data_IF_514242146854
#
_entry.id   IF_514242146854
#
_cell.length_a   1.000
_cell.length_b   1.000
_cell.length_c   1.000
_cell.angle_alpha   90.00
_cell.angle_beta   90.00
_cell.angle_gamma   90.00
#
_symmetry.space_group_name_H-M   'P 1'
#
loop_
_entity.id
_entity.type
_entity.pdbx_description
1 polymer ?
#
# COMPACT_ATOMS: atom_id res chain seq x y z
N UNK A 1 35.64 -19.63 -47.94
CA UNK A 1 36.30 -18.51 -46.97
C UNK A 1 35.37 -18.87 -46.06
N UNK A 2 35.26 -19.09 -45.11
CA UNK A 2 33.81 -18.54 -43.69
C UNK A 2 34.83 -18.58 -42.96
N UNK A 3 34.78 -17.60 -42.30
CA UNK A 3 35.55 -17.76 -40.89
C UNK A 3 34.30 -18.27 -39.51
N UNK A 4 34.65 -18.60 -39.19
CA UNK A 4 33.92 -19.61 -37.72
C UNK A 4 34.41 -18.65 -36.63
N UNK A 5 33.31 -17.66 -36.21
CA UNK A 5 33.19 -16.82 -35.15
C UNK A 5 33.27 -17.80 -33.79
N UNK A 6 34.58 -18.43 -33.42
CA UNK A 6 34.82 -19.06 -32.62
C UNK A 6 33.79 -17.95 -31.17
N UNK A 7 33.11 -18.36 -30.75
CA UNK A 7 32.64 -18.05 -29.63
C UNK A 7 33.57 -18.57 -28.00
N UNK A 8 34.59 -17.60 -28.19
CA UNK A 8 35.30 -17.78 -26.88
C UNK A 8 34.82 -17.73 -25.22
N UNK A 9 34.38 -19.11 -24.89
CA UNK A 9 33.92 -18.93 -23.50
C UNK A 9 34.83 -18.67 -22.51
N UNK A 10 34.74 -17.70 -22.43
CA UNK A 10 36.10 -16.65 -21.08
C UNK A 10 35.82 -17.73 -19.64
N UNK A 11 36.34 -18.71 -19.35
CA UNK A 11 35.86 -19.21 -18.34
C UNK A 11 36.66 -18.67 -16.35
N UNK A 12 37.33 -17.67 -16.56
CA UNK A 12 37.79 -17.34 -15.39
C UNK A 12 37.89 -15.45 -15.40
N UNK A 13 37.70 -14.89 -14.54
CA UNK A 13 38.00 -13.56 -14.39
C UNK A 13 39.13 -12.85 -14.96
N UNK A 14 40.70 -13.84 -14.60
CA UNK A 14 41.60 -13.69 -15.36
C UNK A 14 41.55 -13.56 -16.91
N UNK A 15 40.80 -14.11 -17.68
CA UNK A 15 40.43 -14.20 -19.25
C UNK A 15 40.04 -12.97 -19.39
N UNK A 16 38.64 -12.94 -18.63
CA UNK A 16 38.19 -11.32 -18.91
C UNK A 16 38.28 -10.26 -19.10
N UNK A 17 40.04 -10.26 -18.32
CA UNK A 17 40.91 -8.89 -17.70
C UNK A 17 41.86 -8.73 -18.74
N UNK A 18 42.35 -10.03 -19.15
CA UNK A 18 43.42 -10.07 -20.23
C UNK A 18 42.77 -9.69 -21.32
N UNK A 19 41.38 -10.06 -21.85
CA UNK A 19 40.78 -9.83 -23.03
C UNK A 19 40.52 -8.40 -23.35
N UNK A 20 40.11 -7.52 -22.30
CA UNK A 20 39.58 -6.45 -22.00
C UNK A 20 41.38 -5.49 -22.20
N UNK A 21 42.05 -5.44 -21.80
CA UNK A 21 43.40 -5.30 -21.62
C UNK A 21 44.33 -5.58 -23.12
N UNK A 22 44.08 -6.51 -23.43
CA UNK A 22 44.28 -7.20 -24.97
C UNK A 22 43.67 -5.66 -25.88
N UNK A 23 42.31 -5.96 -26.09
CA UNK A 23 41.87 -5.26 -26.92
C UNK A 23 42.12 -3.36 -27.05
N UNK A 24 42.54 -3.04 -25.54
CA UNK A 24 42.73 -1.46 -25.25
C UNK A 24 44.27 -1.68 -25.48
N UNK A 25 45.04 -2.12 -26.02
CA UNK A 25 46.03 -2.12 -26.16
C UNK A 25 47.16 -1.94 -25.51
N UNK A 26 46.66 -1.98 -24.58
CA UNK A 26 47.29 -2.03 -23.04
C UNK A 26 48.44 -3.10 -22.53
N UNK A 27 49.30 -2.73 -22.15
CA UNK A 27 50.81 -3.84 -21.50
C UNK A 27 50.35 -3.85 -20.02
N UNK A 28 50.89 -4.93 -19.59
CA UNK A 28 50.88 -5.23 -18.48
C UNK A 28 51.28 -4.14 -17.16
N UNK A 29 52.38 -3.56 -17.95
CA UNK A 29 53.13 -2.22 -17.12
C UNK A 29 52.28 -0.83 -16.75
N UNK A 30 51.25 -0.88 -17.88
CA UNK A 30 50.64 0.47 -18.49
C UNK A 30 49.60 0.07 -17.45
N UNK A 31 49.07 -1.23 -17.82
CA UNK A 31 47.67 -1.17 -16.74
C UNK A 31 48.06 -1.13 -14.77
N UNK A 32 49.08 -1.80 -14.36
CA UNK A 32 49.56 -1.73 -13.22
C UNK A 32 49.95 -0.32 -12.99
N UNK A 33 50.91 0.63 -13.34
CA UNK A 33 50.74 2.04 -13.27
C UNK A 33 49.60 3.02 -13.28
N UNK A 34 48.35 2.41 -13.86
CA UNK A 34 47.23 3.13 -13.91
C UNK A 34 45.92 2.49 -13.02
N UNK A 35 46.13 1.61 -12.79
CA UNK A 35 45.28 0.97 -11.44
C UNK A 35 45.79 0.70 -10.46
N UNK A 36 47.11 1.24 -10.31
CA UNK A 36 47.63 1.23 -8.64
C UNK A 36 48.32 -0.26 -7.95
N UNK A 37 47.54 -1.55 -9.27
CA UNK A 37 47.39 -2.53 -8.52
C UNK A 37 49.36 -3.05 -9.41
N UNK A 38 49.86 -3.88 -8.68
CA UNK A 38 51.21 -4.32 -9.05
C UNK A 38 51.22 -5.00 -10.40
N UNK A 39 52.43 -5.44 -10.82
CA UNK A 39 52.42 -5.60 -12.21
C UNK A 39 52.62 -7.37 -12.07
N UNK A 40 52.67 -7.78 -10.89
CA UNK A 40 53.25 -8.94 -10.55
C UNK A 40 51.74 -9.36 -10.07
N UNK A 41 51.05 -9.18 -9.33
CA UNK A 41 49.54 -9.16 -9.21
C UNK A 41 48.97 -9.22 -10.54
N UNK A 42 48.77 -8.65 -11.73
CA UNK A 42 48.57 -8.47 -12.59
C UNK A 42 48.27 -9.80 -13.34
N UNK A 43 49.30 -9.93 -13.03
CA UNK A 43 50.11 -11.19 -14.10
C UNK A 43 49.64 -12.84 -13.39
N UNK A 44 49.60 -12.54 -12.43
CA UNK A 44 49.09 -14.02 -11.66
C UNK A 44 47.75 -14.04 -11.97
N UNK A 45 46.64 -12.33 -11.69
CA UNK A 45 45.25 -12.87 -11.86
C UNK A 45 45.21 -13.48 -13.73
N UNK A 46 45.75 -12.80 -14.55
CA UNK A 46 45.11 -13.08 -16.07
C UNK A 46 46.33 -14.29 -16.65
N UNK A 47 47.18 -15.05 -15.38
CA UNK A 47 47.34 -16.43 -16.11
C UNK A 47 46.32 -17.52 -15.22
N UNK A 48 46.00 -16.93 -14.15
CA UNK A 48 44.76 -18.29 -13.53
C UNK A 48 45.86 -18.66 -12.05
N UNK A 49 46.78 -18.02 -11.70
CA UNK A 49 47.85 -18.54 -10.51
C UNK A 49 46.87 -18.05 -9.39
N UNK A 50 46.50 -16.91 -9.65
CA UNK A 50 45.53 -16.48 -8.38
C UNK A 50 43.82 -17.01 -9.19
N UNK A 51 43.46 -17.50 -8.00
CA UNK A 51 42.25 -18.93 -8.21
C UNK A 51 41.17 -17.67 -8.18
N UNK A 52 41.37 -17.15 -6.92
CA UNK A 52 39.96 -16.21 -6.15
C UNK A 52 41.09 -14.94 -5.76
N UNK A 53 40.97 -13.90 -6.75
CA UNK A 53 41.31 -12.78 -6.67
C UNK A 53 40.60 -11.72 -5.54
N UNK A 54 41.11 -11.08 -5.05
CA UNK A 54 39.90 -10.35 -4.02
C UNK A 54 39.38 -9.31 -4.62
N UNK A 55 38.04 -9.06 -4.69
CA UNK A 55 37.45 -7.55 -5.18
C UNK A 55 38.06 -6.26 -5.15
N UNK A 56 38.50 -6.05 -4.18
CA UNK A 56 39.34 -4.49 -3.92
C UNK A 56 40.77 -4.35 -5.25
N UNK A 57 40.53 -5.92 -5.19
CA UNK A 57 42.09 -5.69 -6.30
C UNK A 57 41.84 -5.50 -7.73
N UNK A 58 40.61 -6.52 -8.13
CA UNK A 58 40.21 -6.45 -9.53
C UNK A 58 39.12 -4.92 -9.50
N UNK A 59 38.54 -4.45 -8.74
CA UNK A 59 37.89 -3.19 -9.02
C UNK A 59 38.74 -1.96 -9.69
N UNK A 60 39.90 -1.59 -9.66
CA UNK A 60 40.51 -1.05 -9.91
C UNK A 60 41.06 -1.44 -11.28
N UNK A 61 41.24 -2.52 -11.69
CA UNK A 61 41.68 -2.73 -12.93
C UNK A 61 40.53 -2.80 -13.59
N UNK A 62 39.39 -3.13 -13.51
CA UNK A 62 38.10 -3.53 -14.49
C UNK A 62 37.84 -1.91 -14.53
N UNK A 63 37.68 -1.40 -13.31
CA UNK A 63 37.46 0.58 -14.06
C UNK A 63 38.48 1.13 -14.66
N UNK A 64 39.98 0.79 -14.52
CA UNK A 64 40.92 1.22 -15.86
C UNK A 64 40.68 0.73 -17.39
N UNK A 65 40.12 -0.50 -17.26
CA UNK A 65 40.16 -1.24 -18.37
C UNK A 65 38.93 -0.76 -18.96
N UNK A 66 38.00 -0.14 -18.61
CA UNK A 66 36.12 -0.06 -18.68
C UNK A 66 35.64 -1.01 -18.74
N UNK A 67 36.03 -2.35 -18.08
CA UNK A 67 34.99 -3.44 -17.83
C UNK A 67 33.53 -3.49 -17.29
N UNK A 68 32.56 -3.76 -17.37
CA UNK A 68 31.48 -3.11 -17.04
C UNK A 68 31.60 -4.05 -15.51
N UNK A 69 31.17 -3.15 -14.36
CA UNK A 69 31.13 -4.21 -13.32
C UNK A 69 30.11 -5.33 -13.20
N UNK A 70 28.95 -5.08 -13.95
CA UNK A 70 27.94 -5.86 -13.71
C UNK A 70 28.99 -7.59 -13.84
N UNK A 71 29.33 -7.34 -15.24
CA UNK A 71 30.38 -8.73 -16.08
C UNK A 71 31.15 -8.92 -14.45
N UNK A 72 31.89 -8.21 -13.90
CA UNK A 72 32.74 -8.77 -13.31
C UNK A 72 31.87 -9.84 -12.09
N UNK A 73 31.20 -8.64 -11.35
CA UNK A 73 29.98 -9.54 -10.19
C UNK A 73 29.86 -11.01 -10.95
N UNK A 74 29.24 -11.22 -12.17
CA UNK A 74 28.68 -12.31 -13.10
C UNK A 74 29.95 -13.45 -12.52
N UNK A 75 31.02 -13.29 -13.14
CA UNK A 75 31.83 -14.09 -13.17
C UNK A 75 32.17 -14.72 -11.54
N UNK A 76 32.45 -14.04 -10.59
CA UNK A 76 32.60 -13.93 -8.86
C UNK A 76 31.43 -14.62 -8.43
N UNK A 77 30.09 -14.69 -8.65
CA UNK A 77 29.40 -15.36 -8.52
C UNK A 77 29.50 -16.72 -8.84
N UNK A 78 29.99 -17.11 -9.69
CA UNK A 78 30.57 -18.52 -10.13
C UNK A 78 31.41 -19.33 -9.53
N UNK A 79 32.61 -18.41 -9.06
CA UNK A 79 33.90 -18.68 -8.66
C UNK A 79 34.36 -18.77 -6.94
N UNK A 80 33.42 -17.65 -6.57
CA UNK A 80 33.49 -17.48 -4.98
C UNK A 80 32.02 -17.35 -4.46
N UNK A 81 31.91 -18.15 -3.38
CA UNK A 81 31.18 -19.06 -2.89
C UNK A 81 31.05 -18.96 -1.16
N UNK A 82 31.98 -17.96 -0.92
CA UNK A 82 32.04 -17.25 0.46
C UNK A 82 30.74 -16.69 0.91
N UNK A 83 29.93 -16.53 2.07
CA UNK A 83 29.23 -15.79 1.91
C UNK A 83 29.43 -14.31 2.11
N UNK A 84 30.50 -13.69 2.86
CA UNK A 84 30.73 -12.33 3.23
C UNK A 84 31.36 -11.74 1.77
N UNK A 85 32.06 -12.42 0.88
CA UNK A 85 31.73 -11.60 -0.39
C UNK A 85 30.93 -11.80 -1.22
N UNK A 86 29.82 -12.81 -1.14
CA UNK A 86 28.95 -13.01 -1.72
C UNK A 86 28.00 -11.52 -1.24
N UNK A 87 27.95 -11.34 -0.32
CA UNK A 87 27.27 -10.56 0.35
C UNK A 87 27.77 -8.64 0.12
N UNK A 88 28.65 -8.41 0.22
CA UNK A 88 29.71 -7.38 -0.15
C UNK A 88 29.50 -7.06 -1.96
N UNK A 89 29.39 -8.16 -2.93
CA UNK A 89 28.52 -8.25 -4.20
C UNK A 89 27.15 -7.73 -4.18
N UNK A 90 26.46 -8.28 -2.79
CA UNK A 90 24.45 -7.66 -2.70
C UNK A 90 24.90 -5.94 -2.96
N UNK A 91 25.60 -5.54 -2.30
CA UNK A 91 25.73 -4.16 -2.08
C UNK A 91 26.43 -3.31 -2.95
N UNK A 92 27.74 -3.92 -4.19
CA UNK A 92 27.89 -3.86 -5.01
C UNK A 92 27.28 -3.35 -6.43
N UNK A 93 25.94 -4.47 -6.66
CA UNK A 93 25.11 -4.43 -7.51
C UNK A 93 23.82 -3.24 -7.02
N UNK A 94 23.54 -3.45 -5.85
CA UNK A 94 22.57 -2.57 -5.42
C UNK A 94 23.21 -0.64 -5.96
N UNK A 95 24.85 -0.80 -5.75
CA UNK A 95 25.00 0.44 -6.47
C UNK A 95 25.36 1.19 -7.73
N UNK A 96 25.14 -0.61 -8.52
CA UNK A 96 25.34 -0.23 -9.90
C UNK A 96 23.34 -0.05 -10.26
N UNK A 97 22.56 -0.10 -9.36
CA UNK A 97 21.47 0.08 -9.53
C UNK A 97 20.27 -1.32 -10.49
N UNK A 98 21.22 -2.18 -10.68
CA UNK A 98 21.20 -3.24 -11.41
C UNK A 98 20.25 -4.60 -10.52
N UNK A 99 18.72 -4.42 -10.24
CA UNK A 99 18.12 -5.39 -9.82
C UNK A 99 17.95 -6.37 -10.08
N UNK A 100 17.75 -7.07 -11.34
CA UNK A 100 18.07 -8.77 -11.80
C UNK A 100 19.69 -8.92 -10.94
N UNK A 101 20.58 -8.16 -11.54
CA UNK A 101 21.84 -8.74 -10.56
C UNK A 101 21.82 -9.06 -9.05
N UNK A 102 21.06 -7.94 -8.35
CA UNK A 102 21.01 -8.02 -7.14
C UNK A 102 20.04 -9.27 -6.58
N UNK A 103 19.47 -9.85 -6.84
CA UNK A 103 18.30 -10.90 -6.88
C UNK A 103 19.12 -12.16 -7.43
N UNK A 104 20.24 -12.19 -8.53
CA UNK A 104 20.78 -13.05 -8.47
C UNK A 104 22.31 -13.51 -7.86
N UNK A 105 22.63 -12.42 -6.94
CA UNK A 105 23.45 -12.50 -6.38
C UNK A 105 22.85 -13.25 -5.13
N UNK A 106 21.77 -13.05 -4.66
CA UNK A 106 21.41 -13.09 -3.16
C UNK A 106 20.95 -14.21 -3.50
N UNK A 107 19.93 -15.20 -4.57
CA UNK A 107 20.03 -16.57 -4.89
C UNK A 107 21.17 -16.93 -4.62
N UNK A 108 22.75 -16.72 -5.38
CA UNK A 108 23.53 -17.54 -5.06
C UNK A 108 23.77 -17.57 -3.54
N UNK A 109 23.90 -16.49 -2.60
CA UNK A 109 24.35 -16.44 -1.67
C UNK A 109 23.33 -17.21 -0.37
N UNK A 110 22.32 -17.56 -1.34
CA UNK A 110 21.34 -18.56 -0.24
C UNK A 110 21.52 -20.11 -0.64
N UNK A 111 22.61 -20.07 -2.23
CA UNK A 111 22.45 -21.46 -2.07
C UNK A 111 23.95 -22.22 -2.25
N UNK A 112 24.88 -21.33 -1.37
CA UNK A 112 26.26 -21.96 -0.65
C UNK A 112 26.21 -22.81 -0.01
N UNK A 113 26.99 -23.49 -0.16
CA UNK A 113 27.20 -24.43 1.08
C UNK A 113 28.55 -24.46 2.10
N UNK A 114 28.74 -22.80 2.23
CA UNK A 114 29.79 -22.66 3.25
C UNK A 114 29.64 -22.46 4.48
N UNK A 115 27.40 -22.78 5.03
CA UNK A 115 26.55 -22.40 6.08
C UNK A 115 25.80 -22.83 5.45
N UNK A 116 25.30 -23.08 6.79
CA UNK A 116 23.43 -23.60 6.93
C UNK A 116 22.97 -22.93 6.49
N UNK A 117 22.16 -23.06 5.50
CA UNK A 117 20.53 -22.55 4.95
C UNK A 117 19.72 -21.96 5.63
N UNK A 118 19.90 -21.94 6.91
CA UNK A 118 19.16 -21.14 7.96
C UNK A 118 20.15 -20.11 8.45
N UNK A 119 21.03 -20.44 8.65
CA UNK A 119 21.99 -19.19 9.12
C UNK A 119 22.40 -17.84 7.92
N UNK A 120 22.06 -18.65 6.36
CA UNK A 120 21.96 -17.44 5.20
C UNK A 120 21.13 -16.96 5.23
N UNK A 121 20.21 -17.86 5.23
CA UNK A 121 18.62 -16.49 5.08
C UNK A 121 18.39 -15.93 6.23
N UNK A 122 18.78 -16.14 6.98
CA UNK A 122 18.46 -15.15 8.31
C UNK A 122 20.11 -13.75 8.39
N UNK A 123 20.98 -14.01 7.90
CA UNK A 123 21.82 -12.87 7.15
C UNK A 123 21.04 -12.12 6.42
N UNK A 124 20.69 -12.92 5.15
CA UNK A 124 20.18 -12.12 4.30
C UNK A 124 19.15 -11.49 4.63
N UNK A 125 18.39 -11.95 5.91
CA UNK A 125 16.96 -11.43 6.20
C UNK A 125 17.22 -10.18 6.87
N UNK A 126 18.47 -10.11 7.50
CA UNK A 126 18.85 -8.99 8.59
C UNK A 126 19.36 -7.97 7.90
N UNK A 127 19.89 -8.52 6.53
CA UNK A 127 20.81 -7.28 5.73
C UNK A 127 19.50 -6.78 5.09
N UNK A 128 18.26 -7.21 4.02
CA UNK A 128 17.01 -7.02 3.72
C UNK A 128 16.52 -5.73 4.32
N UNK A 129 16.58 -6.00 5.93
CA UNK A 129 15.59 -5.42 6.85
C UNK A 129 16.19 -3.87 7.17
N UNK A 130 17.68 -4.41 6.75
CA UNK A 130 18.80 -2.72 7.32
C UNK A 130 18.74 -1.91 5.64
N UNK A 131 18.40 -1.98 4.79
CA UNK A 131 18.34 -1.35 3.31
C UNK A 131 17.28 -0.25 3.56
N UNK A 132 17.49 1.51 3.56
CA UNK A 132 16.86 2.37 3.39
C UNK A 132 15.50 2.15 2.10
N UNK A 133 16.01 1.67 0.80
CA UNK A 133 15.43 1.84 -0.10
C UNK A 133 14.90 0.48 -0.29
N UNK A 134 13.55 1.16 -0.39
CA UNK A 134 12.30 0.12 -0.60
C UNK A 134 11.93 -0.88 -2.12
N UNK A 135 12.65 -0.39 -3.39
CA UNK A 135 12.93 -0.90 -4.56
C UNK A 135 13.90 -2.10 -4.47
N UNK A 136 14.79 -2.15 -4.06
CA UNK A 136 15.42 -3.36 -3.45
C UNK A 136 15.31 -4.43 -2.17
N UNK A 137 14.83 -3.59 -1.98
CA UNK A 137 13.76 -4.82 -0.28
C UNK A 137 12.79 -5.37 -0.98
N UNK A 138 11.55 -4.73 -1.40
CA UNK A 138 10.74 -6.14 -1.90
C UNK A 138 11.29 -7.02 -3.13
N UNK A 139 12.08 -6.83 -4.47
CA UNK A 139 12.96 -7.90 -5.24
C UNK A 139 13.97 -9.51 -4.32
N UNK A 140 14.06 -8.44 -2.98
CA UNK A 140 15.35 -9.66 -2.53
C UNK A 140 14.23 -10.26 -1.29
N UNK A 141 12.83 -9.62 -1.08
CA UNK A 141 11.87 -10.38 -0.13
C UNK A 141 11.48 -11.49 -1.07
N UNK A 142 11.40 -11.48 -2.40
CA UNK A 142 11.14 -12.32 -3.21
C UNK A 142 11.97 -13.28 -3.37
N UNK A 143 12.82 -13.09 -3.45
CA UNK A 143 14.68 -14.22 -3.27
C UNK A 143 13.89 -15.12 -1.79
N UNK A 144 13.68 -14.65 -0.68
CA UNK A 144 13.41 -14.92 0.64
C UNK A 144 12.54 -15.84 0.53
N UNK A 145 11.24 -15.07 0.08
CA UNK A 145 9.99 -16.29 0.04
C UNK A 145 9.92 -17.32 -0.50
N UNK A 146 10.51 -17.08 -1.68
CA UNK A 146 10.62 -18.46 -2.77
C UNK A 146 11.36 -19.24 -2.08
N UNK A 147 12.92 -18.74 -1.68
CA UNK A 147 13.77 -19.78 -1.59
C UNK A 147 13.25 -21.18 0.10
N UNK A 148 12.83 -19.78 0.84
CA UNK A 148 11.79 -20.24 2.02
C UNK A 148 10.63 -21.20 2.21
N UNK A 149 10.16 -21.07 0.76
CA UNK A 149 8.97 -21.66 0.32
C UNK A 149 9.10 -23.32 -0.34
N UNK A 150 10.52 -23.47 -1.15
CA UNK A 150 10.74 -24.48 -1.53
C UNK A 150 11.64 -25.22 -0.66
N UNK A 151 12.10 -24.91 0.77
CA UNK A 151 12.70 -25.65 1.61
C UNK A 151 12.11 -25.79 3.38
N UNK A 152 11.24 -25.51 3.05
CA UNK A 152 10.28 -25.61 4.00
C UNK A 152 10.62 -24.88 5.40
N UNK A 153 11.03 -23.32 5.01
CA UNK A 153 11.45 -22.61 6.12
C UNK A 153 10.40 -21.67 6.67
N UNK A 154 9.03 -22.44 7.23
CA UNK A 154 8.18 -21.32 7.60
C UNK A 154 8.50 -20.56 8.43
N UNK A 155 9.41 -20.40 8.88
CA UNK A 155 9.89 -18.71 9.25
C UNK A 155 9.94 -17.55 9.02
N UNK A 156 10.96 -17.90 7.51
CA UNK A 156 10.89 -17.15 6.71
C UNK A 156 10.13 -16.75 5.84
N UNK A 157 9.41 -17.83 5.51
CA UNK A 157 8.30 -17.30 4.25
C UNK A 157 7.37 -16.54 5.27
N UNK A 158 7.10 -17.05 6.26
CA UNK A 158 5.92 -16.00 7.63
C UNK A 158 6.42 -14.78 7.36
N UNK A 159 7.82 -14.42 7.81
CA UNK A 159 8.24 -12.82 7.81
C UNK A 159 8.29 -12.52 7.06
N UNK A 160 9.03 -13.15 5.73
CA UNK A 160 8.77 -12.42 4.66
C UNK A 160 7.61 -11.83 3.96
N UNK A 161 6.54 -12.98 3.99
CA UNK A 161 5.34 -12.35 3.05
C UNK A 161 4.85 -11.23 4.36
N UNK A 162 5.30 -11.29 5.36
CA UNK A 162 5.02 -10.09 6.07
C UNK A 162 5.40 -9.11 5.39
N UNK A 163 6.58 -8.79 5.75
CA UNK A 163 7.35 -7.59 5.15
C UNK A 163 7.01 -7.09 3.38
N UNK A 164 6.73 -7.89 2.81
CA UNK A 164 6.53 -7.61 1.57
C UNK A 164 4.89 -7.06 1.72
N UNK A 165 3.98 -7.31 2.41
CA UNK A 165 3.21 -6.54 2.39
C UNK A 165 2.86 -5.62 2.70
N UNK A 166 3.46 -5.18 4.65
CA UNK A 166 3.72 -3.99 4.34
C UNK A 166 4.52 -2.87 4.03
N UNK A 167 5.27 -3.41 3.36
CA UNK A 167 6.06 -2.20 2.15
C UNK A 167 5.08 -2.10 0.61
N UNK A 168 4.15 -2.87 1.01
CA UNK A 168 2.88 -2.75 -0.39
C UNK A 168 1.77 -1.85 0.22
N UNK A 169 1.57 -2.08 1.66
CA UNK A 169 -0.20 -1.77 1.89
C UNK A 169 -0.55 -0.65 1.53
N UNK A 170 0.26 0.26 1.25
CA UNK A 170 -0.19 1.74 0.70
C UNK A 170 -0.26 2.15 -0.27
N UNK A 171 0.36 1.18 -1.30
CA UNK A 171 0.72 1.73 -2.93
C UNK A 171 -1.33 1.12 -3.58
N UNK A 172 -1.70 2.81 -3.67
CA UNK A 172 -3.23 2.88 -4.30
C UNK A 172 -3.54 2.00 -5.53
N UNK A 173 -2.44 1.55 -5.90
CA UNK A 173 -2.13 0.83 -7.17
C UNK A 173 -2.67 -0.83 -7.07
N UNK A 174 -1.75 -1.40 -5.76
CA UNK A 174 -1.83 -2.47 -5.25
C UNK A 174 -2.90 -3.05 -3.91
N UNK A 175 -3.78 -2.02 -3.37
CA UNK A 175 -3.88 -2.48 -2.44
C UNK A 175 -4.38 -3.75 -2.34
N UNK A 176 -5.70 -4.09 -3.23
CA UNK A 176 -5.93 -5.51 -3.16
C UNK A 176 -4.95 -6.80 -3.32
N UNK A 177 -3.65 -6.23 -4.26
CA UNK A 177 -2.71 -7.54 -4.56
C UNK A 177 -1.77 -7.67 -2.96
N UNK A 178 -2.04 -6.32 -2.07
CA UNK A 178 -0.88 -6.55 -0.97
C UNK A 178 -1.97 -7.45 0.01
N UNK A 179 -3.16 -6.85 0.21
CA UNK A 179 -4.28 -7.40 0.92
C UNK A 179 -4.36 -9.12 0.67
N UNK A 180 -3.93 -9.93 -0.14
CA UNK A 180 -3.76 -11.12 -0.26
C UNK A 180 -2.31 -11.84 -0.35
N UNK A 181 -1.60 -10.30 0.00
CA UNK A 181 -0.51 -10.99 0.13
C UNK A 181 -0.27 -11.14 2.13
N UNK A 182 -1.08 -10.34 2.69
CA UNK A 182 -0.98 -10.63 4.03
C UNK A 182 -2.26 -11.56 4.08
N UNK A 183 -3.46 -11.76 3.57
CA UNK A 183 -4.05 -13.21 4.11
C UNK A 183 -3.06 -14.42 3.88
N UNK A 184 -2.01 -14.16 2.66
CA UNK A 184 -1.28 -15.43 2.45
C UNK A 184 -0.54 -15.78 4.08
N UNK A 185 0.09 -14.48 4.35
CA UNK A 185 0.83 -14.44 5.76
C UNK A 185 0.30 -14.75 7.09
N UNK A 186 -1.32 -14.39 6.74
CA UNK A 186 -2.41 -14.84 7.87
C UNK A 186 -2.39 -16.12 8.82
N UNK A 187 -1.54 -17.23 7.62
CA UNK A 187 -1.66 -18.83 7.31
C UNK A 187 -0.84 -19.04 8.23
N UNK A 188 0.75 -18.29 8.65
CA UNK A 188 2.17 -18.57 8.99
C UNK A 188 2.18 -17.70 10.34
N UNK A 189 1.10 -17.62 10.92
CA UNK A 189 1.36 -16.66 12.09
C UNK A 189 1.57 -17.38 13.36
N UNK A 190 1.82 -18.95 13.72
CA UNK A 190 2.05 -19.38 14.50
C UNK A 190 3.96 -19.93 14.31
N UNK A 191 4.16 -18.94 13.12
CA UNK A 191 6.42 -18.69 13.08
C UNK A 191 6.31 -17.25 13.05
N UNK A 192 5.44 -16.38 13.56
CA UNK A 192 5.79 -14.93 13.96
C UNK A 192 5.57 -15.14 14.96
N UNK A 193 6.53 -13.94 15.96
CA UNK A 193 6.40 -13.80 17.15
C UNK A 193 5.03 -12.99 17.86
N UNK A 194 5.30 -12.48 18.91
CA UNK A 194 3.92 -11.97 19.23
C UNK A 194 3.92 -10.37 18.81
N UNK A 195 4.66 -10.15 18.55
CA UNK A 195 5.10 -8.65 18.24
C UNK A 195 4.57 -8.75 17.24
N UNK A 196 5.27 -9.22 16.19
CA UNK A 196 4.64 -9.95 14.79
C UNK A 196 3.34 -9.75 14.12
N UNK A 197 3.18 -11.01 14.88
CA UNK A 197 1.78 -11.03 14.93
C UNK A 197 0.47 -10.12 15.04
N UNK A 198 0.57 -9.38 16.56
CA UNK A 198 -0.55 -8.23 16.29
C UNK A 198 -0.39 -7.04 15.28
N UNK A 199 1.20 -6.99 14.99
CA UNK A 199 1.62 -5.78 13.93
C UNK A 199 0.59 -6.63 12.51
N UNK A 200 0.63 -7.36 12.30
CA UNK A 200 0.38 -8.05 10.95
C UNK A 200 -1.25 -8.13 11.29
N UNK A 201 -2.11 -8.36 12.17
CA UNK A 201 -3.35 -8.40 12.69
C UNK A 201 -3.99 -7.15 12.25
N UNK A 202 -3.52 -5.72 13.09
CA UNK A 202 -3.67 -4.60 13.16
C UNK A 202 -3.79 -4.11 11.90
N UNK A 203 -2.48 -4.11 10.96
CA UNK A 203 -2.37 -3.20 9.59
C UNK A 203 -3.43 -4.01 8.89
N UNK A 204 -3.71 -5.35 8.75
CA UNK A 204 -4.82 -5.99 8.05
C UNK A 204 -6.20 -5.66 8.79
N UNK A 205 -6.31 -5.25 9.80
CA UNK A 205 -7.61 -4.16 10.01
C UNK A 205 -7.78 -3.18 9.46
N UNK A 206 -6.48 -2.21 9.30
CA UNK A 206 -7.14 -0.89 8.68
C UNK A 206 -6.68 -1.16 7.09
N UNK A 207 -6.25 -1.80 6.55
CA UNK A 207 -6.49 -2.06 5.12
C UNK A 207 -7.74 -2.81 5.04
N UNK A 208 -8.16 -3.77 5.88
CA UNK A 208 -9.58 -4.59 5.36
C UNK A 208 -10.97 -2.92 5.43
N UNK A 209 -10.54 -2.64 6.33
CA UNK A 209 -11.26 -1.16 6.49
C UNK A 209 -11.56 -0.35 5.72
N UNK A 210 -10.38 0.13 4.56
CA UNK A 210 -10.00 1.28 3.68
C UNK A 210 -10.41 0.46 3.12
N UNK A 211 -10.67 -1.14 2.53
CA UNK A 211 -10.72 -1.63 0.94
C UNK A 211 -12.28 -1.77 1.38
N UNK A 212 -13.00 -1.02 2.40
CA UNK A 212 -14.62 -1.69 3.20
C UNK A 212 -15.32 -3.12 2.63
N UNK A 213 -14.12 -3.84 3.75
CA UNK A 213 -14.37 -5.36 3.86
C UNK A 213 -14.30 -5.44 5.36
N UNK A 214 -15.59 -4.74 5.93
CA UNK A 214 -15.85 -4.84 7.49
C UNK A 214 -15.61 -5.60 8.46
N UNK A 215 -15.98 -6.81 7.86
CA UNK A 215 -15.84 -8.02 8.46
C UNK A 215 -14.91 -8.64 9.01
N UNK A 216 -14.15 -8.35 7.67
CA UNK A 216 -12.70 -8.93 7.67
C UNK A 216 -11.74 -8.05 8.74
N UNK A 217 -11.97 -6.54 8.51
CA UNK A 217 -11.43 -5.54 10.05
C UNK A 217 -12.07 -5.75 11.39
N UNK A 218 -12.90 -6.26 11.64
CA UNK A 218 -13.99 -6.86 13.02
C UNK A 218 -12.63 -8.05 13.12
N UNK A 219 -12.79 -9.01 12.40
CA UNK A 219 -12.04 -10.04 12.87
C UNK A 219 -10.69 -10.05 12.67
N UNK A 220 -9.89 -9.67 11.97
CA UNK A 220 -8.11 -9.41 12.54
C UNK A 220 -8.14 -8.50 13.93
N UNK A 221 -9.17 -7.57 13.44
CA UNK A 221 -8.82 -6.69 14.52
C UNK A 221 -9.13 -6.97 16.26
N UNK A 222 -10.07 -8.06 16.30
CA UNK A 222 -10.38 -9.16 17.36
C UNK A 222 -9.31 -9.89 17.44
N UNK A 223 -8.66 -10.63 16.65
CA UNK A 223 -7.46 -11.55 16.57
C UNK A 223 -6.07 -10.87 17.31
N UNK A 224 -6.09 -9.47 16.88
CA UNK A 224 -4.69 -8.46 17.12
C UNK A 224 -5.20 -8.26 19.13
N UNK A 225 -6.40 -7.69 19.24
CA UNK A 225 -6.97 -7.29 20.38
C UNK A 225 -6.64 -8.50 20.90
N UNK A 226 -6.81 -9.72 21.10
CA UNK A 226 -6.56 -11.11 21.99
C UNK A 226 -5.41 -11.17 22.26
N UNK A 227 -4.49 -10.87 21.19
CA UNK A 227 -3.17 -11.25 21.49
C UNK A 227 -1.97 -10.29 22.03
N UNK A 228 -2.58 -8.98 21.57
CA UNK A 228 -2.09 -7.75 22.14
C UNK A 228 -2.42 -7.26 24.18
N UNK A 229 -1.22 -8.06 24.47
CA UNK A 229 -1.62 -8.15 26.18
C UNK A 229 -0.95 -6.60 26.41
N UNK A 230 -1.00 -5.17 25.69
CA UNK A 230 -0.35 -3.82 26.14
C UNK A 230 -1.46 -3.16 25.60
N UNK A 231 -1.11 -2.10 26.48
CA UNK A 231 -2.25 -1.02 26.24
C UNK A 231 -1.47 0.26 25.46
N UNK A 232 -1.91 0.32 23.90
CA UNK A 232 -1.09 1.48 23.03
C UNK A 232 -2.33 2.04 22.55
N UNK A 233 -1.89 3.01 21.52
CA UNK A 233 -2.43 4.11 20.97
C UNK A 233 -3.40 3.41 19.39
N UNK A 234 -2.44 2.24 19.12
CA UNK A 234 -2.35 1.54 17.76
C UNK A 234 -3.61 0.42 18.19
N UNK A 235 -3.75 -0.46 19.32
CA UNK A 235 -4.61 -0.83 20.02
C UNK A 235 -6.20 -0.22 19.50
N UNK A 236 -5.97 0.98 20.46
CA UNK A 236 -7.45 1.91 20.76
C UNK A 236 -7.79 2.03 19.28
N UNK A 237 -6.87 2.46 18.16
CA UNK A 237 -7.29 3.14 16.87
C UNK A 237 -7.61 1.82 16.34
N UNK A 238 -7.60 0.70 16.27
CA UNK A 238 -8.27 -0.86 15.58
C UNK A 238 -9.30 -0.50 16.62
N UNK A 239 -9.65 -0.47 17.86
CA UNK A 239 -11.14 -0.78 18.32
C UNK A 239 -11.83 0.47 18.00
N UNK A 240 -11.39 1.53 17.10
CA UNK A 240 -11.88 2.78 16.86
C UNK A 240 -12.49 2.16 15.01
N UNK A 241 -11.56 1.37 14.56
CA UNK A 241 -11.63 0.86 12.84
C UNK A 241 -13.11 -0.08 13.14
N UNK A 242 -12.99 -0.92 14.48
CA UNK A 242 -14.07 -2.27 14.42
C UNK A 242 -14.94 -1.35 14.71
N UNK A 243 -15.26 -0.44 15.30
CA UNK A 243 -16.62 0.75 15.78
C UNK A 243 -17.02 1.03 14.52
N UNK A 244 -16.46 1.92 13.85
CA UNK A 244 -16.28 2.09 12.30
C UNK A 244 -17.30 1.28 11.46
N UNK A 245 -16.72 -0.18 10.90
CA UNK A 245 -17.30 -1.12 10.70
C UNK A 245 -18.60 -1.61 10.97
N UNK A 246 -18.64 -2.01 12.32
CA UNK A 246 -20.06 -2.12 12.77
C UNK A 246 -21.35 -1.39 12.00
N UNK A 247 -20.79 -0.05 12.35
CA UNK A 247 -21.33 1.33 12.33
C UNK A 247 -21.89 0.92 10.46
N UNK A 248 -20.82 0.73 9.66
CA UNK A 248 -20.57 0.60 8.13
C UNK A 248 -21.51 -0.52 7.45
N UNK A 249 -21.42 -1.51 8.64
CA UNK A 249 -22.26 -2.76 8.28
C UNK A 249 -23.89 -2.43 8.79
N UNK A 250 -24.40 -1.44 9.35
CA UNK A 250 -25.72 -1.43 10.05
C UNK A 250 -25.37 -2.06 11.29
N UNK A 251 -24.66 -2.93 11.77
CA UNK A 251 -25.10 -3.72 13.13
C UNK A 251 -24.83 -3.20 14.05
N UNK A 252 -25.94 -2.27 14.62
CA UNK A 252 -25.81 -1.32 15.97
C UNK A 252 -25.75 -2.00 17.21
N UNK A 253 -26.59 -3.53 17.55
CA UNK A 253 -26.11 -4.48 18.46
C UNK A 253 -24.61 -4.54 18.42
N UNK A 254 -24.05 -4.99 17.53
CA UNK A 254 -22.38 -5.12 17.90
C UNK A 254 -21.64 -3.50 18.02
N UNK A 255 -22.09 -2.93 17.33
CA UNK A 255 -21.39 -1.45 17.79
C UNK A 255 -21.85 -1.08 19.42
N UNK A 256 -23.08 -1.32 19.35
CA UNK A 256 -23.30 -0.94 21.34
C UNK A 256 -22.39 -1.92 21.84
N UNK A 257 -22.18 -3.32 21.96
CA UNK A 257 -21.69 -3.92 22.68
C UNK A 257 -20.08 -3.66 22.63
N UNK A 258 -19.44 -3.21 21.68
CA UNK A 258 -17.79 -3.29 21.11
C UNK A 258 -17.69 -1.53 22.33
N UNK A 259 -18.60 -0.85 22.07
CA UNK A 259 -18.40 0.43 22.69
C UNK A 259 -18.41 0.46 24.25
N UNK A 260 -19.32 -0.26 24.82
CA UNK A 260 -19.33 -0.67 25.93
C UNK A 260 -18.37 -1.26 26.68
N UNK A 261 -17.76 -2.05 26.03
CA UNK A 261 -16.40 -3.21 26.35
C UNK A 261 -15.51 -1.76 26.15
N UNK A 262 -15.07 -1.42 25.07
CA UNK A 262 -14.20 0.00 24.90
C UNK A 262 -14.17 0.66 25.81
N UNK A 263 -15.51 1.47 26.50
CA UNK A 263 -15.07 2.54 27.28
C UNK A 263 -15.06 1.84 28.91
N UNK A 264 -15.19 0.44 29.18
CA UNK A 264 -14.82 -0.35 30.29
C UNK A 264 -13.38 -0.56 30.34
N UNK A 265 -12.89 -0.66 29.10
CA UNK A 265 -11.08 -0.73 29.31
C UNK A 265 -10.51 0.67 29.24
N UNK A 266 -11.31 1.67 29.40
CA UNK A 266 -10.67 2.90 29.46
C UNK A 266 -10.36 3.33 28.21
N UNK A 267 -10.48 2.76 26.80
CA UNK A 267 -9.64 3.26 25.32
C UNK A 267 -10.37 4.70 25.04
N UNK A 268 -9.48 5.62 25.33
CA UNK A 268 -9.14 6.97 25.11
C UNK A 268 -9.69 7.44 23.77
N UNK A 269 -9.37 6.93 22.84
CA UNK A 269 -9.72 7.24 21.23
C UNK A 269 -11.21 7.05 21.14
N UNK A 270 -11.41 6.10 21.89
CA UNK A 270 -13.13 5.25 21.73
C UNK A 270 -14.05 6.58 22.67
N UNK A 271 -13.83 6.94 23.94
CA UNK A 271 -14.64 7.32 25.27
C UNK A 271 -14.24 8.34 24.24
N UNK A 272 -13.60 9.70 24.01
CA UNK A 272 -13.74 10.89 23.21
C UNK A 272 -14.92 11.03 22.08
N UNK A 273 -15.19 9.71 21.56
CA UNK A 273 -16.30 9.96 20.77
C UNK A 273 -17.45 8.83 21.21
N UNK A 274 -17.16 8.63 22.20
CA UNK A 274 -18.93 8.31 22.97
C UNK A 274 -20.22 9.02 21.94
N UNK A 275 -20.02 10.27 22.60
CA UNK A 275 -21.21 11.14 22.19
C UNK A 275 -22.02 10.77 20.61
N UNK A 276 -20.56 10.56 19.85
CA UNK A 276 -21.07 10.67 18.29
C UNK A 276 -21.45 9.68 18.21
N UNK A 277 -21.00 8.54 18.50
CA UNK A 277 -21.68 7.00 18.41
C UNK A 277 -23.22 6.87 18.94
N UNK A 278 -23.65 7.43 20.43
CA UNK A 278 -24.49 7.08 21.02
C UNK A 278 -25.42 8.27 20.20
N UNK A 279 -25.49 9.37 19.34
CA UNK A 279 -26.31 9.85 18.87
C UNK A 279 -26.59 9.00 17.52
N UNK A 280 -25.83 8.61 16.78
CA UNK A 280 -25.97 7.59 15.66
C UNK A 280 -26.81 6.18 16.22
N UNK A 281 -26.63 5.86 17.14
CA UNK A 281 -26.96 4.30 17.86
C UNK A 281 -28.41 5.14 17.87
N UNK A 282 -29.04 6.18 18.48
CA UNK A 282 -30.32 6.92 18.99
C UNK A 282 -30.90 7.15 17.38
N UNK A 283 -30.50 7.68 16.66
CA UNK A 283 -31.10 7.49 15.31
C UNK A 283 -31.22 6.19 14.45
N UNK A 284 -30.70 5.51 15.02
CA UNK A 284 -30.92 4.47 14.09
C UNK A 284 -31.83 3.37 14.76
N UNK A 285 -31.87 3.58 15.85
CA UNK A 285 -33.31 3.38 17.13
C UNK A 285 -34.79 4.55 17.28
N UNK A 286 -34.70 5.08 16.08
CA UNK A 286 -35.69 5.84 15.55
C UNK A 286 -36.07 6.75 16.79
N UNK A 287 -35.21 7.12 18.13
CA UNK A 287 -35.52 8.02 19.01
C UNK A 287 -34.85 9.60 18.65
N UNK A 288 -35.69 9.92 17.79
CA UNK A 288 -34.86 10.90 16.95
C UNK A 288 -34.80 12.86 18.04
N UNK A 289 -36.33 12.42 19.07
CA UNK A 289 -36.31 13.40 19.45
C UNK A 289 -34.62 13.57 20.67
N UNK A 290 -33.85 12.80 21.18
CA UNK A 290 -32.61 12.38 21.99
C UNK A 290 -31.45 12.51 20.98
N UNK A 291 -31.33 11.83 19.74
CA UNK A 291 -30.80 11.37 18.53
C UNK A 291 -30.68 13.11 17.83
N UNK A 292 -31.22 13.97 17.56
CA UNK A 292 -31.05 15.45 16.35
C UNK A 292 -29.98 16.27 17.55
N UNK A 293 -30.87 16.44 18.95
CA UNK A 293 -30.17 17.25 19.71
C UNK A 293 -28.24 16.78 19.57
N UNK A 294 -28.68 15.88 20.21
CA UNK A 294 -26.75 15.01 20.21
C UNK A 294 -26.06 15.60 18.99
N UNK A 295 -26.83 15.00 17.76
CA UNK A 295 -25.67 15.15 16.25
C UNK A 295 -25.80 16.88 16.16
N UNK A 296 -26.74 17.39 16.57
CA UNK A 296 -26.37 19.12 16.34
C UNK A 296 -25.23 19.46 17.11
N UNK A 297 -25.04 18.99 18.28
CA UNK A 297 -23.43 19.54 19.06
C UNK A 297 -22.35 18.83 18.09
N UNK A 298 -22.97 17.62 17.96
CA UNK A 298 -21.55 16.82 17.35
C UNK A 298 -21.23 17.68 16.36
N UNK A 299 -21.75 18.10 15.45
CA UNK A 299 -21.72 18.83 14.17
C UNK A 299 -21.01 20.11 14.75
N UNK A 300 -21.83 20.44 15.76
CA UNK A 300 -20.55 22.35 16.15
C UNK A 300 -19.76 22.24 16.85
N UNK A 301 -19.31 21.00 17.43
CA UNK A 301 -18.08 20.21 18.08
C UNK A 301 -16.78 20.07 16.98
N UNK A 302 -17.39 19.51 16.17
CA UNK A 302 -16.09 19.12 14.84
C UNK A 302 -15.51 20.09 13.80
N UNK A 303 -14.35 19.25 14.09
CA UNK A 303 -12.90 20.03 13.67
C UNK A 303 -12.95 19.92 11.88
N UNK A 304 -12.55 21.38 10.91
CA UNK A 304 -13.30 21.05 9.73
C UNK A 304 -13.24 19.37 9.51
N UNK A 305 -12.08 18.95 9.21
CA UNK A 305 -11.65 17.57 8.79
C UNK A 305 -13.15 15.98 9.07
N UNK A 306 -13.64 16.43 10.14
CA UNK A 306 -14.81 15.43 10.55
C UNK A 306 -15.96 16.05 10.27
N UNK A 307 -16.01 17.35 10.23
CA UNK A 307 -17.65 18.05 9.72
C UNK A 307 -18.14 17.87 9.27
N UNK A 308 -17.85 17.68 7.64
CA UNK A 308 -19.13 17.40 6.87
C UNK A 308 -19.59 15.76 6.44
N UNK A 309 -18.60 15.15 7.42
CA UNK A 309 -19.46 13.48 8.14
C UNK A 309 -20.74 13.59 9.11
N UNK A 310 -20.01 14.54 9.96
CA UNK A 310 -21.23 14.50 11.01
C UNK A 310 -22.51 15.47 10.36
N UNK A 311 -22.03 16.68 9.72
CA UNK A 311 -23.36 16.67 8.89
C UNK A 311 -24.02 15.75 7.71
N UNK A 312 -23.55 15.07 7.19
CA UNK A 312 -24.13 14.30 6.71
C UNK A 312 -24.96 13.05 7.41
N UNK A 313 -24.63 12.36 8.73
CA UNK A 313 -25.22 11.79 9.46
C UNK A 313 -26.63 12.49 9.84
N UNK A 314 -26.03 13.50 10.29
CA UNK A 314 -27.36 14.70 10.51
C UNK A 314 -28.54 15.09 9.49
N UNK A 315 -27.98 14.89 8.79
CA UNK A 315 -28.92 15.43 7.05
C UNK A 315 -29.56 13.88 7.11
N UNK A 316 -29.15 12.86 6.98
CA UNK A 316 -29.54 11.30 6.37
C UNK A 316 -30.61 11.31 7.94
N UNK A 317 -30.43 11.81 9.41
CA UNK A 317 -31.19 11.43 10.47
C UNK A 317 -32.71 12.48 10.04
N UNK A 318 -32.29 13.72 9.35
CA UNK A 318 -33.45 14.46 9.28
C UNK A 318 -34.15 14.09 8.42
N UNK A 319 -33.46 13.76 6.93
CA UNK A 319 -34.71 12.95 5.73
C UNK A 319 -35.21 11.87 6.23
N UNK A 320 -35.13 11.19 7.35
CA UNK A 320 -36.11 10.26 7.49
C UNK A 320 -37.23 10.26 7.89
N UNK A 321 -37.13 11.30 8.52
CA UNK A 321 -38.31 12.06 9.49
C UNK A 321 -39.21 13.58 8.55
N UNK A 322 -38.37 13.78 7.61
CA UNK A 322 -38.88 14.44 6.38
C UNK A 322 -38.95 16.12 7.48
N UNK A 323 -38.09 16.03 8.22
CA UNK A 323 -37.72 17.29 8.83
C UNK A 323 -37.05 18.85 7.77
N UNK A 324 -38.38 18.94 7.05
CA UNK A 324 -37.98 20.04 5.62
C UNK A 324 -37.23 21.36 6.02
N UNK A 325 -37.96 21.89 7.19
CA UNK A 325 -37.03 23.22 7.68
C UNK A 325 -35.81 23.01 8.37
N UNK A 326 -35.74 22.22 8.90
CA UNK A 326 -34.44 21.99 9.61
C UNK A 326 -33.37 21.32 8.41
N UNK A 327 -33.44 20.63 7.53
CA UNK A 327 -32.70 20.34 6.54
C UNK A 327 -32.02 21.64 5.40
N UNK A 328 -33.18 21.95 5.63
CA UNK A 328 -33.29 23.84 4.64
C UNK A 328 -32.60 24.40 5.06
N UNK A 329 -32.38 25.15 6.73
CA UNK A 329 -31.08 25.64 7.68
C UNK A 329 -30.02 25.05 7.32
N UNK A 330 -30.11 23.63 7.51
CA UNK A 330 -28.62 23.16 7.42
C UNK A 330 -27.95 22.99 6.16
N UNK A 331 -28.65 22.56 5.26
CA UNK A 331 -28.43 23.39 3.62
C UNK A 331 -27.70 24.68 3.72
N UNK A 332 -28.56 26.00 4.25
CA UNK A 332 -27.72 27.06 3.96
C UNK A 332 -26.88 27.57 5.25
N UNK A 333 -26.92 27.16 5.51
CA UNK A 333 -26.07 26.70 7.10
C UNK A 333 -24.70 26.93 6.96
N UNK A 334 -24.07 25.03 5.55
CA UNK A 334 -23.12 24.16 5.10
C UNK A 334 -22.90 25.35 4.23
N UNK A 335 -23.61 25.22 2.99
CA UNK A 335 -23.17 26.22 1.87
C UNK A 335 -22.61 27.24 2.26
N UNK A 336 -22.90 28.34 2.92
CA UNK A 336 -22.80 29.06 3.52
C UNK A 336 -21.26 29.69 3.68
N UNK A 337 -20.47 28.30 4.56
CA UNK A 337 -19.63 28.01 5.52
C UNK A 337 -18.26 26.97 4.97
N UNK A 338 -18.53 26.38 3.39
CA UNK A 338 -17.92 25.22 3.25
C UNK A 338 -16.84 25.90 3.23
N UNK A 339 -15.96 25.10 4.07
CA UNK A 339 -14.64 25.03 4.40
C UNK A 339 -13.57 24.63 2.83
N UNK A 340 -13.11 25.39 1.48
CA UNK A 340 -12.58 24.94 0.87
C UNK A 340 -11.46 23.88 0.67
N UNK A 341 -10.79 23.87 1.42
CA UNK A 341 -9.80 23.05 1.63
C UNK A 341 -9.42 21.58 1.15
N UNK A 342 -10.76 21.13 0.70
CA UNK A 342 -10.94 19.83 0.68
C UNK A 342 -10.13 18.96 -0.58
N UNK A 343 -8.68 18.41 0.04
CA UNK A 343 -7.82 18.19 -0.82
C UNK A 343 -8.00 16.47 -0.88
N UNK A 344 -8.62 15.40 0.13
CA UNK A 344 -8.30 14.41 0.72
C UNK A 344 -9.21 13.89 -0.13
N UNK A 345 -9.53 12.75 -0.16
CA UNK A 345 -10.09 11.09 -0.94
C UNK A 345 -11.35 11.30 -0.25
N UNK A 346 -11.10 11.12 1.37
CA UNK A 346 -12.70 10.92 1.94
C UNK A 346 -13.45 12.46 2.33
N UNK A 347 -13.00 13.38 2.22
CA UNK A 347 -13.55 14.81 1.93
C UNK A 347 -14.12 14.80 0.86
N UNK A 348 -13.63 14.62 -0.02
CA UNK A 348 -14.79 14.06 -1.40
C UNK A 348 -15.77 13.23 -1.85
N UNK A 349 -15.28 12.20 -0.76
CA UNK A 349 -16.36 11.05 -0.47
C UNK A 349 -17.69 11.71 0.40
N UNK A 350 -17.15 12.17 1.08
CA UNK A 350 -18.13 13.16 2.58
C UNK A 350 -19.11 13.80 1.39
N UNK A 351 -18.28 14.71 0.82
CA UNK A 351 -18.99 15.84 0.00
C UNK A 351 -20.29 15.34 -1.60
N UNK A 352 -19.35 14.09 -2.25
CA UNK A 352 -20.26 13.26 -3.09
C UNK A 352 -21.84 12.94 -1.78
N UNK A 353 -21.59 11.94 -0.95
CA UNK A 353 -22.90 11.85 0.00
C UNK A 353 -23.43 12.73 0.26
N UNK A 354 -22.89 14.05 0.68
CA UNK A 354 -23.86 15.07 0.75
C UNK A 354 -24.72 15.84 0.13
N UNK A 355 -24.14 16.24 -1.42
CA UNK A 355 -24.46 16.39 -2.36
C UNK A 355 -25.67 15.46 -2.92
N UNK A 356 -25.67 14.11 -2.75
CA UNK A 356 -26.77 13.20 -3.15
C UNK A 356 -27.74 13.62 -2.11
N UNK A 357 -27.80 13.69 -0.85
CA UNK A 357 -28.71 13.67 0.53
C UNK A 357 -29.64 15.30 -0.29
N UNK A 358 -28.58 16.15 -0.59
CA UNK A 358 -29.41 17.15 -1.12
C UNK A 358 -30.08 17.06 -2.19
N UNK A 359 -29.38 16.39 -3.31
CA UNK A 359 -30.58 16.02 -4.34
C UNK A 359 -32.13 15.08 -3.83
N UNK A 360 -31.55 14.37 -3.07
CA UNK A 360 -33.20 13.54 -2.29
C UNK A 360 -34.13 14.39 -1.57
N UNK A 361 -33.40 15.29 -0.93
CA UNK A 361 -34.13 16.43 -0.08
C UNK A 361 -34.75 17.11 -1.24
N UNK A 362 -33.99 17.97 -2.50
CA UNK A 362 -34.94 18.68 -3.47
C UNK A 362 -36.15 17.93 -4.24
N UNK A 363 -35.52 16.43 -4.40
CA UNK A 363 -36.65 15.35 -5.47
C UNK A 363 -38.09 15.57 -4.39
N UNK A 364 -37.57 15.31 -3.23
CA UNK A 364 -39.08 15.08 -2.27
C UNK A 364 -39.65 16.43 -2.08
N UNK A 365 -39.17 17.97 -2.71
CA UNK A 365 -39.80 19.24 -2.35
C UNK A 365 -40.17 19.45 -3.67
N UNK A 366 -39.99 18.28 -4.68
CA UNK A 366 -40.60 18.59 -6.02
C UNK A 366 -39.43 19.38 -6.99
N UNK A 367 -38.79 20.04 -6.29
CA UNK A 367 -37.57 20.88 -6.84
C UNK A 367 -36.91 19.84 -8.02
N UNK A 368 -37.49 19.66 -9.20
CA UNK A 368 -36.36 18.72 -9.74
C UNK A 368 -35.25 18.84 -10.58
N UNK A 369 -35.36 20.44 -11.12
CA UNK A 369 -33.82 20.56 -11.56
C UNK A 369 -33.14 20.98 -10.47
N UNK A 370 -33.52 21.49 -9.13
CA UNK A 370 -32.19 21.64 -8.49
C UNK A 370 -31.96 19.97 -7.75
N UNK A 371 -32.56 19.17 -8.02
CA UNK A 371 -32.25 17.99 -7.36
C UNK A 371 -31.49 17.35 -8.15
N UNK A 372 -31.59 17.22 -9.63
CA UNK A 372 -30.66 16.88 -11.02
C UNK A 372 -29.37 17.50 -11.04
N UNK A 373 -29.55 18.69 -10.34
CA UNK A 373 -28.34 19.59 -10.30
C UNK A 373 -27.21 18.91 -9.27
N UNK A 374 -27.63 18.48 -7.99
CA UNK A 374 -27.51 17.96 -7.01
C UNK A 374 -26.92 17.06 -6.83
N UNK A 375 -27.26 16.02 -7.63
CA UNK A 375 -27.22 14.48 -8.22
C UNK A 375 -25.68 14.73 -9.11
N UNK A 376 -25.53 15.70 -10.27
CA UNK A 376 -24.64 15.77 -11.11
C UNK A 376 -23.21 16.75 -10.13
N UNK A 377 -23.25 17.42 -9.04
CA UNK A 377 -22.31 17.64 -8.13
C UNK A 377 -21.86 16.39 -7.60
N UNK A 378 -22.91 15.76 -6.92
CA UNK A 378 -22.28 14.16 -6.20
C UNK A 378 -21.49 13.77 -7.12
N UNK A 379 -21.98 12.97 -8.33
CA UNK A 379 -21.02 12.45 -9.10
C UNK A 379 -19.82 13.42 -9.76
N UNK A 380 -19.81 14.70 -10.04
CA UNK A 380 -18.37 15.00 -10.23
C UNK A 380 -17.06 14.51 -8.68
N UNK A 381 -17.97 14.83 -7.41
CA UNK A 381 -17.07 14.00 -6.39
C UNK A 381 -16.53 12.77 -6.30
N UNK A 382 -17.62 11.92 -6.41
CA UNK A 382 -17.39 11.00 -6.29
C UNK A 382 -15.99 10.45 -7.88
N UNK A 383 -16.09 11.14 -8.91
CA UNK A 383 -15.48 11.11 -9.68
C UNK A 383 -13.89 11.66 -9.59
N UNK A 384 -13.70 12.75 -8.92
CA UNK A 384 -12.65 12.93 -8.11
C UNK A 384 -12.10 11.93 -7.68
N UNK A 385 -12.37 11.02 -6.57
CA UNK A 385 -11.75 9.76 -6.13
C UNK A 385 -11.63 8.18 -7.08
N UNK A 386 -12.56 8.26 -8.16
CA UNK A 386 -12.86 7.01 -9.23
C UNK A 386 -13.56 6.32 -8.54
N UNK A 387 -14.26 6.68 -7.71
CA UNK A 387 -15.59 6.18 -7.23
C UNK A 387 -16.97 5.48 -7.88
N UNK A 388 -16.62 4.31 -9.00
CA UNK A 388 -17.72 4.06 -10.15
C UNK A 388 -19.05 3.42 -9.84
N UNK A 389 -19.05 3.26 -8.35
CA UNK A 389 -19.91 2.44 -7.80
C UNK A 389 -20.77 3.40 -7.22
N UNK A 390 -20.49 4.33 -6.57
CA UNK A 390 -21.22 5.62 -6.05
C UNK A 390 -21.57 6.88 -7.57
N UNK A 391 -20.75 6.92 -8.42
CA UNK A 391 -21.30 7.52 -9.87
C UNK A 391 -22.53 6.80 -10.43
N UNK A 392 -22.43 5.51 -10.60
CA UNK A 392 -23.34 4.61 -11.28
C UNK A 392 -24.85 4.77 -9.89
N UNK A 393 -24.53 4.82 -9.00
CA UNK A 393 -25.89 4.68 -8.10
C UNK A 393 -26.73 6.33 -8.54
N UNK A 394 -25.80 7.32 -8.72
CA UNK A 394 -26.66 8.44 -8.51
C UNK A 394 -27.18 8.91 -10.30
N UNK A 395 -26.32 8.23 -10.79
CA UNK A 395 -26.57 7.89 -12.47
C UNK A 395 -28.08 7.09 -13.00
N UNK A 396 -28.19 5.99 -11.62
CA UNK A 396 -29.21 5.06 -11.89
C UNK A 396 -30.42 6.13 -11.27
N UNK A 397 -30.37 6.68 -9.72
CA UNK A 397 -31.15 7.83 -9.22
C UNK A 397 -32.07 8.95 -10.34
N UNK A 398 -30.66 9.40 -10.75
CA UNK A 398 -31.34 10.60 -12.27
C UNK A 398 -32.21 9.86 -12.98
N UNK A 399 -31.78 8.83 -13.98
CA UNK A 399 -32.68 7.58 -15.03
C UNK A 399 -33.94 7.41 -14.43
N UNK A 400 -34.08 6.95 -12.70
CA UNK A 400 -35.43 6.48 -12.34
C UNK A 400 -36.30 7.83 -12.24
N UNK A 401 -35.75 8.81 -11.81
CA UNK A 401 -36.49 10.25 -11.79
C UNK A 401 -37.26 10.46 -12.49
N UNK A 402 -36.27 10.75 -13.88
CA UNK A 402 -36.75 11.29 -15.07
C UNK A 402 -37.94 10.22 -16.24
N UNK A 403 -38.03 8.31 -15.84
CA UNK A 403 -38.59 7.62 -15.99
C UNK A 403 -40.05 7.61 -15.28
N UNK A 404 -40.23 7.89 -13.82
CA UNK A 404 -41.47 8.11 -13.29
C UNK A 404 -41.84 9.34 -13.19
N UNK A 405 -41.11 10.38 -13.99
CA UNK A 405 -41.92 11.95 -14.19
C UNK A 405 -42.11 11.52 -15.44
N UNK A 406 -41.93 10.75 -16.66
CA UNK A 406 -42.18 10.63 -17.78
C UNK A 406 -41.66 11.96 -18.52
N UNK A 407 -40.72 12.30 -18.26
CA UNK A 407 -39.87 13.44 -18.71
C UNK A 407 -38.61 13.05 -19.78
N UNK A 408 -38.66 13.80 -21.05
CA UNK A 408 -37.47 13.11 -21.68
C UNK A 408 -36.34 13.89 -21.10
N UNK A 409 -35.00 13.35 -21.18
CA UNK A 409 -33.49 13.46 -21.23
C UNK A 409 -33.44 14.29 -21.78
N UNK A 410 -32.86 15.86 -21.29
CA UNK A 410 -32.28 16.36 -22.58
C UNK A 410 -30.98 16.62 -22.71
N UNK A 411 -30.25 16.32 -24.11
CA UNK A 411 -28.64 16.56 -24.85
C UNK A 411 -27.94 16.79 -24.06
N UNK A 412 -28.10 18.46 -23.47
CA UNK A 412 -27.46 19.00 -22.09
C UNK A 412 -27.06 18.09 -21.10
N UNK A 413 -27.89 17.44 -20.63
CA UNK A 413 -28.03 16.42 -19.06
C UNK A 413 -26.79 15.31 -19.60
N UNK A 414 -27.42 14.38 -20.95
CA UNK A 414 -26.21 13.68 -21.31
C UNK A 414 -24.43 14.01 -21.14
N UNK A 415 -24.82 15.13 -22.16
CA UNK A 415 -23.37 15.72 -22.24
C UNK A 415 -22.64 16.10 -20.42
N UNK A 416 -23.27 16.47 -19.88
CA UNK A 416 -22.89 16.29 -18.26
C UNK A 416 -22.29 15.20 -17.51
N UNK A 417 -23.67 13.96 -17.71
CA UNK A 417 -23.36 12.87 -17.15
C UNK A 417 -21.87 12.49 -17.69
N UNK A 418 -21.96 12.39 -19.64
CA UNK A 418 -20.97 11.81 -20.00
C UNK A 418 -19.12 12.60 -19.59
N UNK A 419 -19.47 13.67 -19.67
CA UNK A 419 -18.05 14.35 -19.16
C UNK A 419 -17.46 13.90 -17.50
N UNK A 420 -18.56 13.82 -16.97
CA UNK A 420 -18.39 12.89 -15.50
C UNK A 420 -17.34 11.69 -15.83
N UNK A 421 -18.00 10.86 -16.84
CA UNK A 421 -17.74 9.55 -16.78
C UNK A 421 -16.10 9.36 -17.43
N UNK A 422 -16.20 10.59 -18.69
CA UNK A 422 -14.57 10.88 -19.23
C UNK A 422 -13.79 11.05 -18.69
N UNK A 423 -14.02 11.92 -17.05
CA UNK A 423 -12.75 12.12 -16.18
C UNK A 423 -12.62 11.12 -15.10
N UNK A 424 -13.47 10.12 -15.21
CA UNK A 424 -13.04 9.20 -14.66
C UNK A 424 -12.39 8.25 -15.51
N UNK A 425 -12.53 8.02 -16.82
CA UNK A 425 -11.56 7.12 -17.64
C UNK A 425 -10.76 7.57 -18.14
N UNK A 426 -10.11 8.89 -18.01
CA UNK A 426 -9.11 9.36 -18.63
C UNK A 426 -7.61 9.26 -17.48
N UNK A 427 -8.51 9.10 -15.68
CA UNK A 427 -7.17 8.53 -14.98
C UNK A 427 -6.88 7.35 -15.08
N UNK A 428 -7.18 6.53 -16.14
CA UNK A 428 -7.03 5.55 -16.19
C UNK A 428 -5.73 5.33 -17.35
N UNK A 429 -5.29 6.59 -18.40
CA UNK A 429 -4.56 6.77 -19.25
C UNK A 429 -3.45 7.30 -19.68
N UNK A 430 -3.01 8.00 -17.62
CA UNK A 430 -1.51 7.92 -17.71
C UNK A 430 -1.00 6.62 -17.29
N UNK A 431 -0.63 5.88 -18.75
CA UNK A 431 0.48 5.07 -18.58
C UNK A 431 1.67 5.19 -18.99
#
# INVERSE_FOLDING_TARGET
>A
MGESVSTLQFTTIGDVIKKYREQSNQSISLLAKVSGVSKGVISKVESGETKRPELKTIMPIAKTLGIPIAEIIEHYIEIDERPDVLLELIHEAIQLTNIPLVTKVALRFLQTSYEESHVLIERLYNFVVSLTDKSYQLPLYDVIIKYARERGMQRFLARGLMQKFLLQMHDLEKLEESFRLGEEALHYTDFLDQEERVNLYYQMAFQAHDLKKYEKCIEFGKMGHAEDTTNNETKERVAWAICNSYFRMNNILGLEEHLRMYEELGYRFVIERLKYYKAIILSNKEQYDEAIPLLRECVSEATKINRLHRVNILMETLLKINATDAIRELIEHEENNFVYDFTTPYNFSELGRYFRQKAAFYINQGSFDDGVEAYLQSMHYFAKINSRKDIMECSEEILTLYHEQGKDIKLDLLGRIKEVYNNVNKVNFKE
#
